data_IF_616572473185
#
_entry.id   IF_616572473185
#
_cell.length_a   1.000
_cell.length_b   1.000
_cell.length_c   1.000
_cell.angle_alpha   90.00
_cell.angle_beta   90.00
_cell.angle_gamma   90.00
#
_symmetry.space_group_name_H-M   'P 1'
#
loop_
_entity.id
_entity.type
_entity.pdbx_description
1 polymer ?
#
# COMPACT_ATOMS: atom_id res chain seq x y z
N UNK A 1 -1.36 -7.92 7.84
CA UNK A 1 -1.24 -7.63 6.14
C UNK A 1 -2.03 -6.54 6.18
N UNK A 2 -1.56 -5.44 5.67
CA UNK A 2 -2.10 -3.87 5.63
C UNK A 2 -2.22 -3.70 4.44
N UNK A 3 -3.44 -3.45 3.94
CA UNK A 3 -3.18 -2.44 2.49
C UNK A 3 -2.61 -1.60 1.91
N UNK A 4 -1.88 -0.86 0.94
CA UNK A 4 -1.21 0.40 0.75
C UNK A 4 -2.10 0.89 -0.56
N UNK A 5 -2.99 1.52 -0.41
CA UNK A 5 -3.71 2.39 -1.99
C UNK A 5 -2.87 3.72 -2.33
N UNK A 6 -2.77 3.89 -3.19
CA UNK A 6 -2.15 4.55 -3.99
C UNK A 6 -2.96 5.56 -5.20
N UNK A 7 -2.98 6.27 -5.52
CA UNK A 7 -3.63 7.64 -6.42
C UNK A 7 -2.87 8.36 -7.47
N UNK A 8 -3.42 8.88 -8.54
CA UNK A 8 -2.82 9.50 -9.32
C UNK A 8 -1.24 9.03 -9.56
N UNK A 9 -0.79 10.22 -9.83
CA UNK A 9 0.37 9.81 -9.95
C UNK A 9 1.41 9.01 -9.70
N UNK A 10 1.59 9.28 -7.71
CA UNK A 10 1.48 8.26 -6.86
C UNK A 10 1.43 6.37 -7.43
N UNK A 11 0.43 6.13 -7.74
CA UNK A 11 -0.08 5.08 -8.41
C UNK A 11 0.75 4.61 -9.56
N UNK A 12 1.52 5.69 -10.60
CA UNK A 12 2.21 5.02 -11.72
C UNK A 12 3.54 4.90 -11.00
N UNK A 13 3.93 5.74 -10.10
CA UNK A 13 5.38 5.64 -9.05
C UNK A 13 5.75 4.27 -8.50
N UNK A 14 4.38 3.91 -7.91
CA UNK A 14 4.39 2.86 -7.32
C UNK A 14 4.36 1.38 -7.99
N UNK A 15 3.97 1.82 -9.32
CA UNK A 15 4.36 0.68 -10.37
C UNK A 15 5.64 0.60 -11.16
N UNK A 16 5.99 1.42 -11.22
CA UNK A 16 7.63 1.68 -12.03
C UNK A 16 8.92 1.53 -10.60
N UNK A 17 8.32 1.76 -9.79
CA UNK A 17 9.72 1.61 -8.36
C UNK A 17 9.08 0.26 -7.48
N UNK A 18 8.09 -0.36 -7.78
CA UNK A 18 7.95 -0.65 -6.22
C UNK A 18 7.54 -2.30 -7.09
N UNK A 19 8.90 -3.56 -6.22
CA UNK A 19 8.81 -4.44 -6.42
C UNK A 19 8.75 -5.50 -5.40
N UNK A 20 8.51 -6.66 -5.32
CA UNK A 20 8.36 -7.97 -4.35
C UNK A 20 9.65 -7.75 -3.44
N UNK A 21 9.81 -7.20 -2.65
CA UNK A 21 11.04 -7.10 -1.46
C UNK A 21 11.65 -5.72 -1.70
N UNK A 22 10.84 -5.01 -2.35
CA UNK A 22 11.59 -3.53 -2.24
C UNK A 22 11.17 -2.97 -1.10
N UNK A 23 12.63 -2.32 -0.20
CA UNK A 23 11.92 -1.46 0.99
C UNK A 23 11.61 0.21 0.77
N UNK A 24 10.02 0.06 1.81
CA UNK A 24 9.42 1.17 1.40
C UNK A 24 9.21 1.85 2.78
N UNK A 25 9.33 3.68 2.87
CA UNK A 25 8.55 3.99 3.67
C UNK A 25 7.82 4.79 3.57
N UNK A 26 6.44 4.53 3.71
CA UNK A 26 4.91 5.57 3.33
C UNK A 26 4.38 6.04 4.22
N UNK A 27 3.98 7.09 3.92
CA UNK A 27 3.05 8.05 4.61
C UNK A 27 1.45 8.51 4.75
N UNK A 28 0.67 8.33 5.08
CA UNK A 28 -0.84 8.13 4.64
C UNK A 28 -2.02 8.13 6.15
N UNK A 29 -2.89 8.26 5.84
CA UNK A 29 -4.06 8.10 6.33
C UNK A 29 -4.32 6.83 6.51
N UNK A 30 -4.76 6.29 7.39
CA UNK A 30 -5.31 5.04 7.76
C UNK A 30 -7.01 5.22 8.00
N UNK A 31 -7.45 3.77 7.08
CA UNK A 31 -8.50 4.05 6.87
C UNK A 31 -9.12 2.64 7.25
N UNK A 32 -10.12 2.54 7.65
CA UNK A 32 -11.02 1.58 7.93
C UNK A 32 -12.44 1.21 7.21
N UNK A 33 -12.39 0.21 6.52
CA UNK A 33 -13.46 0.26 5.84
C UNK A 33 -14.38 -1.15 6.04
N UNK A 34 -15.75 -1.46 5.75
CA UNK A 34 -16.24 -2.70 5.67
C UNK A 34 -17.28 -3.00 4.66
N UNK A 35 -17.22 -4.59 3.99
CA UNK A 35 -17.88 -4.62 2.76
C UNK A 35 -18.73 -6.04 3.43
N UNK A 36 -19.76 -6.22 2.48
CA UNK A 36 -20.29 -7.61 2.29
C UNK A 36 -19.69 -8.48 1.67
N UNK A 37 -19.06 -9.74 1.66
CA UNK A 37 -18.76 -10.54 0.73
C UNK A 37 -20.28 -11.24 0.61
N UNK A 38 -20.07 -11.83 -0.42
CA UNK A 38 -21.33 -12.67 -1.15
C UNK A 38 -21.66 -14.06 -0.70
N UNK A 39 -21.10 -13.92 0.51
CA UNK A 39 -21.24 -15.62 1.45
C UNK A 39 -22.37 -14.54 2.44
N UNK A 40 -22.45 -13.62 2.79
CA UNK A 40 -23.06 -12.69 3.34
C UNK A 40 -22.65 -12.61 4.82
N UNK A 41 -21.36 -12.51 4.79
CA UNK A 41 -20.12 -11.90 5.77
C UNK A 41 -19.40 -10.66 5.46
N UNK A 42 -19.85 -9.62 7.25
CA UNK A 42 -19.05 -8.53 6.96
C UNK A 42 -17.64 -9.20 7.12
N UNK A 43 -16.70 -8.38 6.33
CA UNK A 43 -15.33 -8.24 6.33
C UNK A 43 -15.18 -7.27 6.57
N UNK A 44 -14.24 -6.78 7.44
CA UNK A 44 -13.36 -5.19 7.60
C UNK A 44 -11.65 -5.46 7.41
N UNK A 45 -11.60 -4.35 6.53
CA UNK A 45 -10.82 -3.82 5.82
C UNK A 45 -10.00 -2.87 6.57
N UNK A 46 -8.83 -2.75 6.93
CA UNK A 46 -7.80 -1.48 7.31
C UNK A 46 -6.70 -1.94 6.05
N UNK A 47 -6.84 -0.37 6.00
CA UNK A 47 -5.99 0.30 4.57
C UNK A 47 -5.34 1.46 4.74
N UNK A 48 -4.13 1.73 3.97
CA UNK A 48 -3.31 3.18 4.11
C UNK A 48 -3.35 3.81 2.91
N UNK A 49 -3.86 4.78 2.82
CA UNK A 49 -4.19 5.86 1.73
C UNK A 49 -2.96 6.42 1.71
N UNK A 50 -2.00 5.91 0.85
CA UNK A 50 -0.31 6.53 0.49
C UNK A 50 -0.65 8.19 0.34
N UNK A 51 -0.41 9.07 1.16
CA UNK A 51 0.26 10.65 0.45
C UNK A 51 1.73 10.64 0.29
N UNK A 52 2.45 9.91 0.86
CA UNK A 52 4.22 10.28 0.07
C UNK A 52 4.81 8.63 0.47
N UNK A 53 5.62 9.02 -0.12
CA UNK A 53 6.41 7.55 -0.89
C UNK A 53 7.56 7.66 -0.76
N UNK A 54 8.37 7.16 0.06
CA UNK A 54 10.21 7.43 -0.31
C UNK A 54 10.43 5.27 -0.34
N UNK A 55 11.23 5.67 -1.81
CA UNK A 55 12.12 4.13 -1.71
C UNK A 55 13.08 4.26 -1.48
N UNK A 56 13.29 2.52 -0.39
CA UNK A 56 15.06 2.65 -0.01
C UNK A 56 15.60 1.76 -1.44
N UNK A 57 16.55 2.20 -1.50
CA UNK A 57 18.04 1.51 -2.14
C UNK A 57 18.12 0.93 -1.60
N UNK A 58 18.16 -0.84 -1.53
CA UNK A 58 18.66 -2.08 -0.74
C UNK A 58 20.06 -2.34 -1.56
N UNK A 59 21.01 -1.60 -0.49
CA UNK A 59 22.69 -2.12 -0.47
C UNK A 59 22.53 -3.50 -0.66
N UNK A 60 22.91 -3.84 -1.70
CA UNK A 60 23.10 -5.52 -1.90
C UNK A 60 24.56 -5.44 -1.13
N UNK A 61 24.37 -6.00 -0.26
CA UNK A 61 26.05 -6.47 0.71
C UNK A 61 26.36 -7.52 -0.59
N UNK A 62 27.07 -7.52 -0.99
CA UNK A 62 28.05 -8.44 -0.92
C UNK A 62 28.63 -9.75 -0.70
#
# INVERSE_FOLDING_TARGET
MLNLTFWNAKAELALAQIKKGTKITVEGRLQTGSYEAKDGSKRFTTDIVVSDLIVQEIEIAN
#
